data_IF_102866001602
#
_entry.id   IF_102866001602
#
_cell.length_a   1.000
_cell.length_b   1.000
_cell.length_c   1.000
_cell.angle_alpha   90.00
_cell.angle_beta   90.00
_cell.angle_gamma   90.00
#
_symmetry.space_group_name_H-M   'P 1'
#
loop_
_entity.id
_entity.type
_entity.pdbx_description
1 polymer ?
#
# COMPACT_ATOMS: atom_id res chain seq x y z
N UNK A 1 36.91 15.40 36.16
CA UNK A 1 36.88 16.81 35.96
C UNK A 1 36.62 17.07 34.17
N UNK A 2 35.65 16.37 34.20
CA UNK A 2 35.31 16.81 32.47
C UNK A 2 33.58 16.35 32.62
N UNK A 3 32.61 16.66 33.43
CA UNK A 3 31.77 16.46 33.62
C UNK A 3 30.97 17.94 34.27
N UNK A 4 31.46 18.79 34.39
CA UNK A 4 31.49 20.23 34.63
C UNK A 4 31.21 21.68 34.03
N UNK A 5 31.04 21.08 32.38
CA UNK A 5 31.72 22.13 30.82
C UNK A 5 30.43 22.09 30.03
N UNK A 6 29.68 20.96 30.32
CA UNK A 6 28.16 20.79 29.58
C UNK A 6 27.19 21.20 29.79
N UNK A 7 26.96 21.84 31.18
CA UNK A 7 25.86 22.45 32.08
C UNK A 7 25.81 24.02 32.15
N UNK A 8 26.92 24.52 31.20
CA UNK A 8 26.68 26.26 31.03
C UNK A 8 26.62 26.55 29.45
N UNK A 9 26.10 25.68 28.82
CA UNK A 9 25.49 26.39 26.89
C UNK A 9 24.18 26.59 27.12
N UNK A 10 23.46 25.81 27.61
CA UNK A 10 21.97 25.51 27.87
C UNK A 10 21.24 26.99 28.11
N UNK A 11 21.61 27.75 28.66
CA UNK A 11 21.09 28.64 29.95
C UNK A 11 21.23 29.80 29.27
N UNK A 12 22.19 30.31 28.05
CA UNK A 12 22.14 31.52 27.61
C UNK A 12 21.97 31.75 26.10
N UNK A 13 20.64 31.23 25.56
CA UNK A 13 19.76 31.22 24.61
C UNK A 13 18.62 32.02 24.77
N UNK A 14 18.19 32.18 25.62
CA UNK A 14 17.02 32.76 26.07
C UNK A 14 17.22 34.37 26.95
N UNK A 15 17.42 35.59 25.97
CA UNK A 15 17.04 36.68 26.64
C UNK A 15 17.82 37.59 25.08
N UNK A 16 16.40 38.75 25.13
CA UNK A 16 16.69 40.22 24.14
C UNK A 16 16.59 39.84 22.78
N UNK A 17 15.42 40.12 22.19
CA UNK A 17 15.79 40.98 21.58
C UNK A 17 14.00 41.82 21.23
N UNK A 18 14.03 42.90 21.89
CA UNK A 18 13.03 43.93 21.92
C UNK A 18 13.74 45.07 21.03
N UNK A 19 13.09 45.20 19.77
CA UNK A 19 12.80 46.39 19.25
C UNK A 19 11.35 46.66 18.35
N UNK A 20 11.01 47.92 18.75
CA UNK A 20 9.74 47.97 18.40
C UNK A 20 10.06 48.83 17.06
N UNK A 21 8.79 48.55 15.77
CA UNK A 21 9.13 49.34 14.61
C UNK A 21 7.53 48.91 14.30
N UNK A 22 6.73 50.02 13.80
CA UNK A 22 5.31 49.88 13.29
C UNK A 22 5.51 49.51 12.13
N UNK A 23 5.20 48.75 11.35
CA UNK A 23 4.52 48.40 9.98
C UNK A 23 3.80 47.12 9.63
N UNK A 24 2.51 47.55 8.78
CA UNK A 24 1.86 46.24 9.25
C UNK A 24 2.40 45.02 7.76
N UNK A 25 2.53 43.64 8.35
CA UNK A 25 2.77 42.52 7.97
C UNK A 25 2.45 41.38 8.38
N UNK A 26 1.87 40.58 7.72
CA UNK A 26 0.75 39.27 8.01
C UNK A 26 1.85 38.68 8.88
N UNK A 27 1.46 38.31 9.45
CA UNK A 27 1.88 36.90 10.82
C UNK A 27 1.61 35.71 9.95
N UNK A 28 2.76 35.28 9.64
CA UNK A 28 2.48 33.73 9.23
C UNK A 28 2.36 32.82 10.34
N UNK A 29 1.52 32.75 10.92
CA UNK A 29 1.26 31.63 12.02
C UNK A 29 1.68 30.45 11.43
N UNK A 30 2.89 30.14 12.39
CA UNK A 30 3.87 28.51 12.26
C UNK A 30 2.96 27.59 12.84
N UNK A 31 1.65 26.88 11.83
CA UNK A 31 0.75 26.43 12.73
C UNK A 31 2.05 24.59 12.98
N UNK A 32 2.23 24.26 13.84
CA UNK A 32 2.92 23.09 14.22
C UNK A 32 1.85 21.91 14.03
N UNK A 33 2.58 20.49 13.42
CA UNK A 33 1.35 19.52 13.05
C UNK A 33 0.49 19.18 13.82
N UNK A 34 -1.03 19.62 13.81
CA UNK A 34 -1.94 19.04 14.56
C UNK A 34 -1.77 17.62 14.72
N UNK A 35 -1.84 16.91 16.00
CA UNK A 35 -2.01 15.63 16.26
C UNK A 35 -3.93 15.35 16.19
N UNK A 36 -3.77 13.98 15.54
CA UNK A 36 -5.33 13.83 15.24
C UNK A 36 -5.86 13.86 17.11
N UNK A 37 -6.40 14.58 17.91
CA UNK A 37 -7.32 14.51 18.72
C UNK A 37 -8.90 13.83 18.60
N UNK A 38 -8.51 12.92 19.49
CA UNK A 38 -9.55 11.61 19.69
C UNK A 38 -10.98 12.26 19.56
N UNK A 39 -11.91 12.31 19.26
CA UNK A 39 -13.76 12.72 19.52
C UNK A 39 -13.35 13.01 21.18
N UNK A 40 -13.58 14.25 21.53
CA UNK A 40 -13.99 14.36 22.58
C UNK A 40 -13.24 14.86 24.02
N UNK A 41 -11.82 14.89 23.35
CA UNK A 41 -10.76 15.39 24.01
C UNK A 41 -10.34 13.84 25.16
N UNK A 42 -11.07 12.85 24.77
CA UNK A 42 -10.35 11.31 24.95
C UNK A 42 -9.29 10.85 24.53
N UNK A 43 -8.10 9.95 24.51
CA UNK A 43 -7.27 9.75 24.38
C UNK A 43 -7.45 8.79 23.06
N UNK A 44 -7.26 9.42 21.92
CA UNK A 44 -6.97 8.19 20.87
C UNK A 44 -6.26 7.42 20.69
N UNK A 45 -6.72 6.38 20.09
CA UNK A 45 -6.42 5.07 20.01
C UNK A 45 -5.85 4.44 18.42
N UNK A 46 -4.47 4.97 17.97
CA UNK A 46 -3.88 4.92 16.93
C UNK A 46 -2.39 3.80 16.88
N UNK A 47 -3.51 3.11 15.36
CA UNK A 47 -1.96 2.04 15.14
C UNK A 47 -1.11 2.84 14.05
N UNK A 48 -0.22 1.92 14.35
CA UNK A 48 1.11 2.61 13.49
C UNK A 48 1.74 1.51 12.80
N UNK A 49 1.87 1.68 11.89
CA UNK A 49 2.71 0.66 10.94
C UNK A 49 3.58 1.38 10.62
N UNK A 50 5.16 0.57 10.67
CA UNK A 50 6.89 1.15 9.88
C UNK A 50 7.16 0.00 9.26
N UNK A 51 7.23 0.07 7.85
CA UNK A 51 7.91 -0.54 7.05
C UNK A 51 9.06 -1.03 7.00
N UNK A 52 9.68 -1.95 6.09
CA UNK A 52 10.92 -2.16 6.66
C UNK A 52 12.20 -1.59 6.19
N UNK A 53 12.03 -0.72 5.44
CA UNK A 53 13.23 0.81 5.27
C UNK A 53 12.93 2.10 6.38
N UNK A 54 11.43 1.95 7.08
CA UNK A 54 11.72 2.16 8.22
C UNK A 54 12.69 1.81 9.15
N UNK A 55 12.56 0.71 9.40
CA UNK A 55 13.45 -0.05 10.69
C UNK A 55 14.69 -0.43 10.36
N UNK A 56 15.27 -0.44 9.38
CA UNK A 56 16.36 -1.26 7.76
C UNK A 56 17.65 -1.07 9.25
N UNK A 57 18.23 -0.12 10.18
CA UNK A 57 19.45 -0.17 10.90
C UNK A 57 19.20 1.03 12.20
N UNK A 58 20.00 0.72 12.82
CA UNK A 58 19.73 0.91 14.48
C UNK A 58 19.32 2.09 14.28
N UNK A 59 19.51 3.50 13.78
CA UNK A 59 19.62 4.67 13.76
C UNK A 59 17.79 4.77 13.18
N UNK A 60 17.66 4.10 12.40
CA UNK A 60 16.20 4.42 11.70
C UNK A 60 15.02 3.69 12.89
N UNK A 61 15.82 2.55 13.68
CA UNK A 61 15.08 2.21 14.55
C UNK A 61 15.07 3.19 15.65
N UNK A 62 16.07 4.17 16.04
CA UNK A 62 16.20 5.13 17.52
C UNK A 62 14.91 6.41 16.88
N UNK A 63 14.97 6.40 15.33
CA UNK A 63 13.87 7.73 14.85
C UNK A 63 12.71 7.30 15.19
N UNK A 64 12.45 5.86 14.53
CA UNK A 64 10.76 5.49 14.75
C UNK A 64 10.95 5.59 16.25
N UNK A 65 11.45 5.10 17.24
CA UNK A 65 11.07 4.96 18.77
C UNK A 65 10.69 6.78 19.08
N UNK A 66 11.30 7.61 18.78
CA UNK A 66 11.21 8.99 18.98
C UNK A 66 9.79 9.54 18.50
N UNK A 67 9.68 8.42 17.02
CA UNK A 67 8.17 8.97 16.48
C UNK A 67 7.31 8.45 17.25
N UNK A 68 7.27 7.59 17.72
CA UNK A 68 6.57 6.67 18.84
C UNK A 68 6.15 7.66 19.88
N UNK A 69 7.63 7.63 20.72
CA UNK A 69 7.32 8.49 22.35
C UNK A 69 6.53 10.07 22.01
N UNK A 70 7.11 10.69 20.65
CA UNK A 70 6.43 11.75 20.43
C UNK A 70 4.94 11.62 20.63
N UNK A 71 3.93 10.85 19.93
CA UNK A 71 2.54 10.51 19.95
C UNK A 71 2.34 10.42 20.86
N UNK A 72 2.88 8.69 21.79
CA UNK A 72 2.64 8.26 23.11
C UNK A 72 2.73 9.49 24.25
N UNK A 73 3.38 10.66 24.18
CA UNK A 73 4.02 11.70 25.21
C UNK A 73 2.06 12.60 24.94
N UNK A 74 1.52 12.80 23.79
CA UNK A 74 0.33 13.61 23.53
C UNK A 74 -1.02 12.69 24.14
N UNK A 75 -0.65 12.34 24.61
CA UNK A 75 -1.88 11.27 25.85
C UNK A 75 -2.26 9.92 24.99
N UNK A 76 -1.98 9.77 23.84
CA UNK A 76 -2.34 8.66 22.66
C UNK A 76 -2.27 6.96 23.37
N UNK A 77 -2.85 6.33 22.85
CA UNK A 77 -2.63 4.69 23.10
C UNK A 77 -2.10 4.44 21.71
N UNK A 78 -1.15 3.66 22.01
CA UNK A 78 -0.32 3.26 20.97
C UNK A 78 -0.06 1.81 20.75
N UNK A 79 -0.73 0.78 19.61
CA UNK A 79 -0.10 0.08 18.76
C UNK A 79 0.65 -0.13 17.51
N UNK A 80 1.45 -0.58 17.49
CA UNK A 80 3.11 -0.29 16.87
C UNK A 80 3.32 -1.47 15.90
N UNK A 81 3.03 -1.82 14.91
CA UNK A 81 3.16 -2.94 13.92
C UNK A 81 4.49 -2.21 12.98
N UNK A 82 5.20 -3.54 12.70
CA UNK A 82 6.97 -3.21 12.18
C UNK A 82 6.79 -4.58 11.46
N UNK A 83 7.58 -4.43 10.52
CA UNK A 83 8.06 -5.18 9.20
C UNK A 83 9.55 -6.06 9.97
N UNK A 84 9.93 -7.01 9.35
CA UNK A 84 11.63 -7.09 8.78
C UNK A 84 12.34 -6.06 8.66
N UNK A 85 13.46 -5.94 9.27
CA UNK A 85 14.49 -4.87 8.95
C UNK A 85 14.88 -4.89 7.53
N UNK A 86 14.98 -3.87 6.69
CA UNK A 86 15.43 -3.82 5.57
C UNK A 86 15.04 -5.08 4.76
N UNK A 87 16.40 -5.48 4.20
CA UNK A 87 16.01 -6.56 3.61
C UNK A 87 16.20 -7.82 3.75
N UNK A 88 15.70 -8.24 5.53
CA UNK A 88 15.72 -9.42 6.49
C UNK A 88 14.98 -10.63 5.12
N UNK A 89 13.56 -10.37 5.19
CA UNK A 89 12.89 -11.37 4.25
C UNK A 89 13.57 -12.01 3.88
N UNK A 90 14.28 -11.20 2.36
CA UNK A 90 14.95 -11.30 1.19
C UNK A 90 15.53 -12.29 1.75
N UNK A 91 16.67 -12.04 2.58
CA UNK A 91 17.73 -12.72 3.26
C UNK A 91 17.46 -14.48 4.03
N UNK A 92 16.46 -14.12 4.15
CA UNK A 92 15.89 -15.65 5.09
C UNK A 92 15.29 -16.45 3.51
N UNK A 93 14.90 -15.73 2.70
CA UNK A 93 13.69 -16.50 1.70
C UNK A 93 15.74 -17.19 0.82
N UNK A 94 16.48 -16.10 0.66
CA UNK A 94 17.61 -16.75 0.19
C UNK A 94 18.28 -17.98 0.85
N UNK A 95 18.82 -17.82 2.01
CA UNK A 95 19.51 -18.79 2.86
C UNK A 95 18.33 -20.38 2.75
N UNK A 96 16.99 -19.95 2.82
CA UNK A 96 16.25 -20.81 2.31
C UNK A 96 16.40 -21.75 1.14
N UNK A 97 16.70 -20.90 0.32
CA UNK A 97 16.77 -21.44 -1.48
C UNK A 97 18.43 -22.09 -1.69
N UNK A 98 19.20 -21.74 -0.72
CA UNK A 98 20.48 -22.55 -0.25
C UNK A 98 20.39 -23.52 0.22
N UNK A 99 19.30 -23.99 1.18
CA UNK A 99 19.85 -24.63 2.38
C UNK A 99 18.64 -25.97 1.48
N UNK A 100 17.53 -25.65 0.95
CA UNK A 100 16.47 -26.58 0.53
C UNK A 100 16.06 -26.10 -0.71
N UNK A 101 15.72 -27.39 -1.74
CA UNK A 101 14.91 -26.86 -3.01
C UNK A 101 13.43 -27.32 -2.45
N UNK A 102 13.12 -28.44 -1.65
CA UNK A 102 11.31 -28.38 -1.86
C UNK A 102 11.03 -27.08 -0.99
N UNK A 103 11.26 -26.42 0.77
CA UNK A 103 10.98 -25.49 0.79
C UNK A 103 9.35 -25.23 1.44
N UNK A 104 9.44 -26.37 2.64
CA UNK A 104 7.64 -26.63 3.17
C UNK A 104 7.32 -25.25 3.47
N UNK A 105 5.92 -25.02 3.11
CA UNK A 105 5.43 -23.56 3.35
C UNK A 105 5.48 -23.11 5.11
N UNK A 106 5.19 -24.59 5.97
CA UNK A 106 5.00 -24.21 7.31
C UNK A 106 6.48 -24.14 7.73
N UNK A 107 7.91 -24.56 7.51
CA UNK A 107 8.94 -24.02 8.07
C UNK A 107 9.36 -22.94 7.37
N UNK A 108 8.74 -22.44 5.97
CA UNK A 108 9.53 -21.21 5.68
C UNK A 108 8.62 -19.79 6.49
N UNK A 109 7.38 -19.95 6.82
CA UNK A 109 6.60 -19.57 7.35
C UNK A 109 7.24 -19.51 8.86
N UNK A 110 7.71 -20.67 9.24
CA UNK A 110 8.50 -20.41 10.87
C UNK A 110 10.03 -19.50 10.45
N UNK A 111 10.70 -19.47 9.62
CA UNK A 111 11.92 -18.73 9.51
C UNK A 111 11.61 -17.29 9.11
N UNK A 112 10.96 -17.27 8.01
CA UNK A 112 10.32 -15.92 7.83
C UNK A 112 10.30 -14.99 9.11
N UNK A 113 8.67 -15.65 9.81
CA UNK A 113 8.88 -14.98 11.01
C UNK A 113 9.86 -14.20 11.97
N UNK A 114 10.93 -14.47 12.14
CA UNK A 114 12.26 -14.27 12.68
C UNK A 114 12.28 -12.74 12.60
N UNK A 115 12.49 -12.21 11.25
CA UNK A 115 12.76 -11.14 11.13
C UNK A 115 11.73 -9.83 11.67
N UNK A 116 10.81 -10.01 11.60
CA UNK A 116 9.50 -9.34 12.63
C UNK A 116 9.86 -8.89 14.05
N UNK A 117 10.14 -10.50 14.59
CA UNK A 117 10.61 -10.63 16.16
C UNK A 117 11.82 -10.33 16.49
N UNK A 118 13.07 -9.92 15.83
CA UNK A 118 13.96 -9.15 15.77
C UNK A 118 13.60 -7.58 15.68
N UNK A 119 13.00 -6.87 14.61
CA UNK A 119 12.35 -5.59 14.71
C UNK A 119 11.91 -5.15 15.39
N UNK A 120 10.48 -5.80 16.47
CA UNK A 120 9.94 -5.56 17.50
C UNK A 120 10.87 -5.70 18.71
N UNK A 121 11.82 -6.24 18.94
CA UNK A 121 12.47 -6.44 20.24
C UNK A 121 13.14 -5.26 20.30
N UNK A 122 14.19 -4.94 19.42
CA UNK A 122 14.85 -4.31 19.35
C UNK A 122 14.03 -2.37 19.10
N UNK A 123 13.07 -2.32 19.33
CA UNK A 123 12.27 -1.48 18.64
C UNK A 123 11.80 -0.87 20.49
N UNK A 124 11.19 -2.74 20.86
CA UNK A 124 11.26 -1.85 22.49
C UNK A 124 12.26 -1.19 23.36
N UNK A 125 13.30 -2.05 23.12
CA UNK A 125 14.52 -1.69 23.92
C UNK A 125 15.01 0.17 23.26
N UNK A 126 14.39 0.14 22.33
CA UNK A 126 14.74 1.24 21.78
C UNK A 126 13.85 2.95 22.64
N UNK A 127 12.79 2.06 22.47
CA UNK A 127 11.68 2.76 23.60
C UNK A 127 11.69 3.11 25.19
N UNK A 128 12.93 1.88 25.42
CA UNK A 128 13.08 2.03 26.89
C UNK A 128 13.82 2.68 27.60
N UNK A 129 14.62 3.10 26.53
CA UNK A 129 16.08 4.34 26.37
C UNK A 129 14.97 5.56 26.38
N UNK A 130 14.18 5.69 26.03
CA UNK A 130 13.30 7.32 26.13
C UNK A 130 12.20 7.07 26.99
N UNK A 131 12.29 6.19 28.03
CA UNK A 131 11.43 6.00 29.14
C UNK A 131 10.13 5.54 28.95
N UNK A 132 9.71 5.11 28.11
CA UNK A 132 8.61 4.72 27.43
C UNK A 132 8.62 3.18 27.58
N UNK A 133 7.81 3.20 28.23
CA UNK A 133 7.25 1.22 28.89
C UNK A 133 6.56 0.65 27.36
N UNK A 134 6.72 -0.49 27.01
CA UNK A 134 6.70 -1.28 25.79
C UNK A 134 6.64 -2.53 25.64
N UNK A 135 5.94 -3.44 25.53
CA UNK A 135 5.82 -4.94 25.23
C UNK A 135 5.87 -5.41 23.62
N UNK A 136 6.55 -6.25 23.12
CA UNK A 136 6.95 -6.79 22.18
C UNK A 136 5.64 -8.21 22.43
N UNK A 137 4.71 -8.09 20.81
CA UNK A 137 4.11 -9.71 20.69
C UNK A 137 4.17 -9.75 19.58
N UNK A 138 4.60 -11.50 19.45
CA UNK A 138 4.28 -11.76 17.88
C UNK A 138 2.75 -12.22 17.53
N UNK A 139 2.69 -12.35 16.22
CA UNK A 139 1.02 -12.19 15.49
C UNK A 139 0.36 -13.04 16.93
N UNK A 140 0.68 -14.42 17.09
CA UNK A 140 -0.46 -15.37 17.97
C UNK A 140 0.06 -14.68 19.81
N UNK A 141 0.77 -13.81 20.14
CA UNK A 141 0.58 -13.45 21.48
C UNK A 141 -0.42 -12.18 20.94
N UNK A 142 -0.50 -11.64 20.09
CA UNK A 142 -1.33 -10.45 19.66
C UNK A 142 -2.61 -10.82 19.46
N UNK A 143 -2.95 -12.28 19.23
CA UNK A 143 -4.21 -12.83 19.19
C UNK A 143 -4.79 -13.07 17.43
N UNK A 144 -3.73 -13.02 16.56
CA UNK A 144 -4.09 -12.97 15.20
C UNK A 144 -4.29 -14.50 14.77
N UNK A 145 -5.31 -14.70 14.38
CA UNK A 145 -6.14 -16.07 14.00
C UNK A 145 -5.99 -16.23 12.85
N UNK A 146 -5.64 -17.50 11.87
CA UNK A 146 -5.66 -17.81 10.27
C UNK A 146 -6.40 -18.67 10.15
N UNK A 147 -6.47 -19.04 8.76
CA UNK A 147 -6.51 -20.47 8.27
C UNK A 147 -5.34 -21.23 8.25
N UNK A 148 -5.22 -22.35 7.65
CA UNK A 148 -3.78 -22.99 7.41
C UNK A 148 -3.23 -22.72 6.14
N UNK A 149 -3.50 -21.96 5.34
CA UNK A 149 -2.56 -21.50 4.36
C UNK A 149 -1.28 -21.37 4.39
N UNK A 150 -0.38 -21.63 4.03
CA UNK A 150 1.49 -21.35 4.44
C UNK A 150 1.62 -20.07 3.54
N UNK A 151 2.41 -19.45 3.84
CA UNK A 151 2.90 -18.28 2.78
C UNK A 151 1.77 -17.07 2.37
N UNK A 152 0.74 -17.61 2.80
CA UNK A 152 -0.62 -16.43 2.23
C UNK A 152 -1.82 -16.43 2.76
N UNK A 153 -1.56 -17.00 4.13
CA UNK A 153 -2.54 -16.76 5.33
C UNK A 153 -3.87 -15.63 5.04
N UNK A 154 -5.40 -15.82 5.16
CA UNK A 154 -6.04 -15.48 5.55
C UNK A 154 -6.66 -14.89 7.08
N UNK A 155 -6.33 -13.78 7.50
CA UNK A 155 -6.62 -13.48 9.02
C UNK A 155 -8.75 -13.36 9.22
N UNK A 156 -8.46 -14.71 10.03
CA UNK A 156 -9.83 -15.12 10.53
C UNK A 156 -10.58 -14.57 11.45
N UNK A 157 -9.66 -13.96 12.53
CA UNK A 157 -10.45 -13.23 13.62
C UNK A 157 -8.96 -12.62 14.38
N UNK A 158 -9.25 -11.46 14.89
CA UNK A 158 -8.29 -10.82 15.88
C UNK A 158 -8.97 -10.64 17.33
N UNK A 159 -8.30 -11.63 18.08
CA UNK A 159 -8.94 -11.34 19.74
C UNK A 159 -8.09 -10.44 20.36
N UNK A 160 -7.13 -10.39 20.74
CA UNK A 160 -6.39 -8.64 21.04
C UNK A 160 -6.38 -8.69 22.52
N UNK A 161 -6.43 -9.68 23.57
CA UNK A 161 -6.82 -10.00 24.55
C UNK A 161 -5.79 -8.84 25.22
N UNK A 162 -4.27 -9.55 24.86
CA UNK A 162 -3.27 -8.92 25.54
C UNK A 162 -2.88 -7.81 24.81
N UNK A 163 -2.74 -7.25 23.95
CA UNK A 163 -3.45 -5.60 23.24
C UNK A 163 -3.65 -5.00 24.57
N UNK A 164 -5.12 -4.78 25.04
CA UNK A 164 -6.26 -4.52 25.52
C UNK A 164 -5.80 -4.58 26.80
N UNK A 165 -5.04 -5.37 27.69
CA UNK A 165 -4.58 -5.35 29.01
C UNK A 165 -3.22 -4.38 29.00
N UNK A 166 -2.48 -4.47 28.07
CA UNK A 166 -1.49 -3.63 27.88
C UNK A 166 -1.66 -2.39 27.60
N UNK A 167 -2.40 -1.95 26.89
CA UNK A 167 -2.91 -0.53 26.78
C UNK A 167 -3.45 0.33 27.87
N UNK A 168 -4.76 -0.64 28.51
CA UNK A 168 -5.21 -0.94 29.67
C UNK A 168 -4.03 -0.08 30.91
N UNK A 169 -2.74 -0.27 30.74
CA UNK A 169 -1.65 -0.27 31.03
C UNK A 169 -0.83 0.86 30.98
N UNK A 170 -1.41 1.47 30.27
CA UNK A 170 -0.71 2.56 29.75
C UNK A 170 0.70 2.04 28.76
N UNK A 171 0.58 0.92 28.52
CA UNK A 171 2.15 0.62 27.76
C UNK A 171 1.91 0.33 26.50
N UNK A 172 2.88 0.72 25.82
CA UNK A 172 2.86 0.64 23.93
C UNK A 172 3.01 -0.88 23.36
N UNK A 173 1.79 -1.11 22.64
CA UNK A 173 2.00 -2.69 22.58
C UNK A 173 2.85 -2.66 20.77
N UNK A 174 3.60 -3.25 20.68
CA UNK A 174 4.95 -3.66 19.11
C UNK A 174 4.37 -4.81 18.47
N UNK A 175 3.74 -4.83 17.82
CA UNK A 175 3.60 -6.34 16.97
C UNK A 175 4.26 -6.81 16.26
N UNK A 176 4.99 -7.64 16.00
CA UNK A 176 5.45 -8.51 14.68
C UNK A 176 4.57 -8.42 13.65
N UNK A 177 4.63 -7.59 12.35
CA UNK A 177 3.77 -7.47 11.54
C UNK A 177 3.73 -9.49 10.26
N UNK A 178 3.08 -9.27 9.43
CA UNK A 178 3.30 -10.27 8.39
C UNK A 178 2.72 -11.78 9.30
N UNK A 179 2.58 -12.28 10.31
CA UNK A 179 2.42 -13.53 10.94
C UNK A 179 1.24 -13.16 11.82
N UNK A 180 0.63 -14.88 12.06
CA UNK A 180 -0.72 -15.23 12.65
C UNK A 180 -0.21 -16.61 13.03
N UNK A 181 -1.44 -17.29 13.87
CA UNK A 181 -1.35 -18.60 14.48
C UNK A 181 -2.54 -18.80 13.07
N UNK A 182 -2.73 -20.23 13.05
CA UNK A 182 -3.61 -20.63 12.21
C UNK A 182 -4.48 -21.15 13.25
N UNK A 183 -5.86 -21.91 13.20
CA UNK A 183 -6.49 -22.50 13.57
C UNK A 183 -6.32 -23.78 14.34
N UNK A 184 -5.56 -24.36 13.65
CA UNK A 184 -4.34 -26.02 13.53
C UNK A 184 -3.22 -25.50 14.63
N UNK A 185 -3.21 -24.01 15.18
CA UNK A 185 -2.43 -23.79 15.91
C UNK A 185 -0.41 -23.67 15.14
N UNK A 186 -0.76 -23.54 14.32
CA UNK A 186 0.82 -23.52 13.80
C UNK A 186 0.92 -22.21 13.14
N UNK A 187 2.62 -21.81 13.13
CA UNK A 187 2.76 -20.43 12.68
C UNK A 187 2.16 -20.30 11.15
N UNK A 188 2.02 -18.87 10.91
CA UNK A 188 1.48 -18.55 9.55
C UNK A 188 2.14 -17.34 8.73
N UNK A 189 2.28 -17.16 7.76
CA UNK A 189 2.51 -15.74 7.19
C UNK A 189 1.38 -15.23 6.00
N UNK A 190 1.69 -14.06 6.21
CA UNK A 190 -0.06 -13.22 5.67
C UNK A 190 0.65 -12.89 4.17
N UNK A 191 1.75 -12.75 3.30
CA UNK A 191 1.94 -13.13 1.87
C UNK A 191 2.61 -11.30 2.05
N UNK A 192 2.50 -10.83 0.51
CA UNK A 192 3.47 -9.61 0.36
C UNK A 192 2.31 -8.43 1.25
N UNK A 193 2.85 -7.61 1.82
CA UNK A 193 1.57 -6.59 2.57
C UNK A 193 1.65 -6.98 3.59
N UNK A 194 1.59 -7.98 3.77
CA UNK A 194 0.95 -8.78 5.49
C UNK A 194 0.82 -7.83 6.36
N UNK A 195 2.08 -7.03 6.71
CA UNK A 195 1.99 -5.91 7.66
C UNK A 195 1.41 -4.77 7.82
N UNK A 196 0.82 -4.10 6.58
CA UNK A 196 0.30 -3.25 6.46
C UNK A 196 -1.62 -4.11 7.02
N UNK A 197 -2.10 -5.51 6.19
CA UNK A 197 -2.77 -5.71 6.23
C UNK A 197 -2.85 -6.25 8.14
N UNK A 198 -1.66 -7.04 8.96
CA UNK A 198 -1.97 -6.63 10.46
C UNK A 198 -2.29 -5.36 10.92
N UNK A 199 -1.84 -4.13 10.20
CA UNK A 199 -2.19 -3.06 11.22
C UNK A 199 -3.45 -2.95 10.58
N UNK A 200 -3.66 -2.44 9.67
CA UNK A 200 -5.61 -2.41 9.28
C UNK A 200 -6.37 -3.23 10.45
N UNK A 201 -6.06 -4.62 10.60
CA UNK A 201 -6.96 -6.13 11.03
C UNK A 201 -6.93 -5.75 12.69
N UNK A 202 -5.59 -5.44 12.94
CA UNK A 202 -5.86 -4.60 14.82
C UNK A 202 -6.45 -3.49 14.79
N UNK A 203 -6.53 -2.37 13.98
CA UNK A 203 -7.14 -1.35 13.88
C UNK A 203 -8.22 -1.37 13.78
N UNK A 204 -9.20 -2.45 13.02
CA UNK A 204 -10.20 -2.61 13.04
C UNK A 204 -11.53 -3.30 14.15
N UNK A 205 -10.82 -4.31 14.80
CA UNK A 205 -10.65 -5.08 15.63
C UNK A 205 -10.41 -4.56 16.98
N UNK A 206 -9.81 -3.44 17.11
CA UNK A 206 -9.84 -2.72 18.53
C UNK A 206 -10.06 -1.40 18.73
N UNK A 207 -10.93 -1.35 17.06
CA UNK A 207 -11.75 0.08 17.08
C UNK A 207 -10.75 1.34 17.20
N UNK A 208 -9.70 1.08 16.47
CA UNK A 208 -8.64 2.34 16.82
C UNK A 208 -9.11 3.70 15.70
N UNK A 209 -8.87 4.67 16.29
CA UNK A 209 -9.40 5.76 15.49
C UNK A 209 -8.63 6.23 14.30
N UNK A 210 -7.63 5.94 14.04
CA UNK A 210 -6.59 5.73 12.60
C UNK A 210 -5.82 4.49 12.90
N UNK A 211 -5.21 4.20 11.50
CA UNK A 211 -4.48 3.32 11.50
C UNK A 211 -3.20 4.28 10.19
N UNK A 212 -2.01 4.49 10.90
CA UNK A 212 -0.80 5.68 10.26
C UNK A 212 0.09 4.51 9.48
N UNK A 213 0.33 4.65 8.15
CA UNK A 213 1.39 3.62 7.47
C UNK A 213 1.95 4.29 7.42
N UNK A 214 3.40 4.47 8.51
CA UNK A 214 5.00 4.52 7.37
C UNK A 214 5.80 4.11 6.26
N UNK A 215 5.77 4.51 5.67
CA UNK A 215 6.80 3.67 4.95
C UNK A 215 7.75 5.12 4.20
N UNK A 216 8.74 5.06 2.78
CA UNK A 216 9.81 5.99 2.30
C UNK A 216 8.90 7.18 1.59
N UNK A 217 7.88 7.26 1.72
CA UNK A 217 7.00 7.88 0.71
C UNK A 217 6.01 9.07 1.74
N UNK A 218 6.07 10.63 1.17
CA UNK A 218 5.96 11.09 2.06
C UNK A 218 4.13 11.43 1.75
N UNK A 219 3.44 10.52 1.29
CA UNK A 219 2.38 10.15 0.88
C UNK A 219 1.86 9.43 -0.51
N UNK A 220 0.50 9.90 -1.12
CA UNK A 220 -0.34 9.22 -2.47
C UNK A 220 0.20 10.29 -3.28
N UNK A 221 0.59 9.97 -4.69
CA UNK A 221 0.99 11.16 -5.83
C UNK A 221 0.16 10.65 -6.55
N UNK A 222 -0.03 11.95 -7.27
CA UNK A 222 -1.18 11.79 -8.80
C UNK A 222 -0.45 10.91 -9.80
N UNK A 223 0.62 11.01 -9.72
CA UNK A 223 1.46 9.97 -10.33
C UNK A 223 3.19 9.96 -9.69
N UNK A 224 3.74 8.65 -10.24
CA UNK A 224 5.13 8.62 -9.72
C UNK A 224 5.52 9.75 -9.85
N UNK A 225 6.41 10.14 -8.62
CA UNK A 225 7.21 11.43 -8.95
C UNK A 225 8.48 11.13 -9.46
N UNK A 226 9.54 10.05 -9.58
CA UNK A 226 10.57 9.52 -10.03
C UNK A 226 10.07 9.28 -11.81
N UNK A 227 9.14 9.65 -12.26
CA UNK A 227 8.40 9.25 -13.74
C UNK A 227 8.15 10.96 -13.94
N UNK A 228 7.47 11.35 -13.03
CA UNK A 228 6.44 13.23 -13.62
C UNK A 228 7.13 13.53 -12.15
N UNK A 229 7.83 14.17 -12.42
CA UNK A 229 8.67 15.38 -11.17
C UNK A 229 7.67 16.06 -10.38
N UNK A 230 6.50 16.57 -11.05
CA UNK A 230 5.60 17.58 -10.82
C UNK A 230 4.47 16.63 -10.37
N UNK A 231 4.65 15.69 -10.00
CA UNK A 231 3.56 14.93 -9.71
C UNK A 231 3.16 15.45 -8.66
N UNK A 232 1.84 15.74 -7.76
CA UNK A 232 1.36 16.53 -6.73
C UNK A 232 0.92 15.45 -5.82
N UNK A 233 1.18 15.83 -4.51
CA UNK A 233 0.91 14.87 -2.96
C UNK A 233 -0.64 15.04 -2.96
N UNK A 234 -1.73 14.10 -3.03
CA UNK A 234 -3.03 13.86 -3.00
C UNK A 234 -2.61 14.24 -1.12
N UNK A 235 -3.66 15.10 -1.00
CA UNK A 235 -3.93 15.08 0.58
C UNK A 235 -4.93 14.22 1.32
N UNK A 236 -6.33 13.83 0.10
CA UNK A 236 -7.25 12.80 0.33
C UNK A 236 -7.83 12.15 -1.03
N UNK A 237 -7.56 10.92 -0.62
CA UNK A 237 -7.95 9.83 -1.26
C UNK A 237 -9.24 9.07 -0.63
N UNK A 238 -10.26 8.46 -1.98
CA UNK A 238 -11.33 7.39 -1.62
C UNK A 238 -10.69 6.37 -1.53
N UNK A 239 -10.96 5.23 -0.60
CA UNK A 239 -11.34 3.88 -0.51
C UNK A 239 -10.97 3.13 -2.34
N UNK A 240 -11.80 3.45 -2.58
CA UNK A 240 -12.26 3.02 -4.24
C UNK A 240 -11.42 3.41 -4.95
N UNK A 241 -10.51 5.16 -5.13
CA UNK A 241 -9.29 5.39 -5.76
C UNK A 241 -8.24 4.45 -5.35
N UNK A 242 -8.07 4.71 -3.74
CA UNK A 242 -7.07 3.51 -3.43
C UNK A 242 -6.66 2.42 -3.83
N UNK A 243 -7.57 1.61 -4.05
CA UNK A 243 -8.00 0.11 -4.47
C UNK A 243 -8.00 0.27 -5.52
N UNK A 244 -8.43 0.92 -6.77
CA UNK A 244 -7.72 1.07 -8.26
C UNK A 244 -6.43 1.33 -8.28
N UNK A 245 -5.99 2.41 -7.58
CA UNK A 245 -4.05 2.88 -7.93
C UNK A 245 -3.71 1.55 -7.32
N UNK A 246 -3.93 0.58 -6.30
CA UNK A 246 -2.95 -0.06 -5.47
C UNK A 246 -3.21 -1.56 -6.97
N UNK A 247 -4.38 -1.48 -6.92
CA UNK A 247 -4.24 -2.67 -8.22
C UNK A 247 -3.81 -2.42 -9.38
N UNK A 248 -3.69 -0.97 -9.83
CA UNK A 248 -2.93 -0.24 -11.32
C UNK A 248 -1.80 -0.06 -11.00
N UNK A 249 -1.05 -0.43 -10.37
CA UNK A 249 0.35 -0.69 -9.81
C UNK A 249 1.06 0.45 -8.89
N UNK A 250 0.20 1.43 -8.12
CA UNK A 250 0.50 2.26 -6.95
C UNK A 250 0.87 1.60 -5.73
N UNK A 251 2.22 1.23 -5.58
CA UNK A 251 2.18 0.41 -4.78
C UNK A 251 2.91 1.16 -3.05
N UNK A 252 2.46 2.10 -2.82
CA UNK A 252 2.13 2.78 -2.01
C UNK A 252 1.49 2.12 -0.62
N UNK A 253 0.38 1.54 -0.67
CA UNK A 253 -0.43 0.59 0.11
C UNK A 253 -0.63 -0.81 -0.64
N UNK A 254 -0.59 -1.89 0.27
CA UNK A 254 -0.74 -3.08 -0.51
C UNK A 254 -2.31 -2.95 -0.96
N UNK A 255 -2.94 -3.93 -1.70
CA UNK A 255 -4.21 -4.04 -2.08
C UNK A 255 -4.92 -4.81 -0.89
N UNK A 256 -4.35 -5.14 -0.14
CA UNK A 256 -5.45 -6.46 0.39
C UNK A 256 -5.71 -5.53 1.74
N UNK A 257 -4.49 -4.70 2.38
CA UNK A 257 -5.07 -3.69 3.34
C UNK A 257 -5.68 -3.01 3.25
N UNK A 258 -5.66 -1.91 1.89
CA UNK A 258 -6.98 -1.12 1.62
C UNK A 258 -8.26 -2.06 1.32
N UNK A 259 -8.34 -2.83 0.95
CA UNK A 259 -9.45 -3.39 0.88
C UNK A 259 -10.30 -3.79 2.44
N UNK A 260 -9.22 -4.60 3.59
CA UNK A 260 -9.70 -4.80 4.51
C UNK A 260 -10.09 -2.99 5.33
N UNK A 261 -9.55 -2.18 5.06
CA UNK A 261 -9.75 -0.55 5.63
C UNK A 261 -10.96 -0.37 5.23
N UNK A 262 -11.48 -0.32 4.17
CA UNK A 262 -12.37 -0.05 3.32
C UNK A 262 -13.74 -1.04 4.37
N UNK A 263 -13.46 -2.51 3.84
CA UNK A 263 -14.77 -2.95 4.91
C UNK A 263 -15.41 -2.97 6.31
N UNK A 264 -13.84 -2.51 6.82
CA UNK A 264 -14.25 -2.55 7.87
C UNK A 264 -14.14 -0.57 8.00
N UNK A 265 -13.85 0.04 7.61
CA UNK A 265 -14.22 1.78 7.28
C UNK A 265 -13.07 2.37 8.43
N UNK A 266 -11.86 1.80 8.34
CA UNK A 266 -10.60 2.44 9.32
C UNK A 266 -10.19 3.32 8.52
N UNK A 267 -10.00 4.77 9.02
CA UNK A 267 -9.35 5.38 8.17
C UNK A 267 -7.45 5.42 7.93
N UNK A 268 -7.27 5.34 7.32
CA UNK A 268 -5.66 5.42 7.06
C UNK A 268 -4.75 6.61 6.33
N UNK A 269 -3.74 6.74 7.54
CA UNK A 269 -3.11 7.88 6.74
C UNK A 269 -1.37 7.58 6.58
N UNK A 270 -1.58 7.63 5.30
CA UNK A 270 -0.34 7.33 4.61
C UNK A 270 0.84 8.28 4.88
N UNK A 271 2.03 7.95 5.42
CA UNK A 271 2.79 9.34 6.01
C UNK A 271 4.49 8.86 6.31
N UNK A 272 5.62 9.77 5.64
CA UNK A 272 6.86 9.25 5.82
C UNK A 272 7.59 8.85 7.12
N UNK A 273 8.27 8.14 6.96
CA UNK A 273 8.95 7.37 8.70
C UNK A 273 10.21 8.36 8.34
N UNK A 274 10.69 9.71 7.32
CA UNK A 274 11.36 10.28 7.76
C UNK A 274 11.35 11.64 7.63
N UNK A 275 9.90 11.94 7.84
CA UNK A 275 9.79 13.42 7.82
C UNK A 275 8.16 13.85 8.33
N UNK A 276 8.13 14.86 9.06
CA UNK A 276 7.31 14.84 9.83
C UNK A 276 5.81 15.89 9.14
N UNK A 277 6.09 15.68 7.68
CA UNK A 277 4.79 16.27 7.05
C UNK A 277 3.72 15.48 6.65
N UNK A 278 2.38 16.28 6.83
CA UNK A 278 1.62 16.01 6.71
C UNK A 278 1.01 14.90 5.55
N UNK A 279 0.66 13.59 5.49
CA UNK A 279 0.52 12.70 4.50
C UNK A 279 -0.72 12.71 3.70
N UNK A 280 -1.28 11.84 3.27
CA UNK A 280 -2.38 11.27 2.91
C UNK A 280 -3.13 10.60 3.17
N UNK A 281 -4.51 11.34 3.79
CA UNK A 281 -5.42 10.10 4.64
C UNK A 281 -6.26 9.60 3.38
N UNK A 282 -6.92 8.47 3.60
CA UNK A 282 -7.65 7.06 2.63
C UNK A 282 -8.84 6.71 3.33
N UNK A 283 -10.05 7.49 3.29
CA UNK A 283 -10.97 6.76 4.21
C UNK A 283 -12.22 7.28 2.74
N UNK A 284 -13.35 6.59 3.41
CA UNK A 284 -15.16 6.91 2.74
C UNK A 284 -15.29 7.72 2.11
N UNK A 285 -15.82 8.03 0.89
CA UNK A 285 -16.24 9.45 0.16
C UNK A 285 -17.01 10.28 0.42
N UNK A 286 -16.50 11.34 1.28
CA UNK A 286 -17.40 12.35 1.61
C UNK A 286 -17.56 13.08 0.55
N UNK A 287 -19.25 13.77 0.11
CA UNK A 287 -19.67 14.28 -0.83
C UNK A 287 -18.96 15.77 -0.56
N UNK A 288 -18.00 16.34 -1.35
CA UNK A 288 -17.66 17.59 -2.08
C UNK A 288 -18.14 18.66 -3.23
N UNK A 289 -18.50 19.26 -2.64
CA UNK A 289 -19.30 20.32 -4.24
C UNK A 289 -18.54 20.32 -5.40
N UNK A 290 -17.24 19.87 -5.26
CA UNK A 290 -16.65 19.43 -6.79
C UNK A 290 -15.19 18.59 -6.15
N UNK A 291 -15.44 17.54 -6.77
CA UNK A 291 -14.02 16.42 -6.56
C UNK A 291 -13.40 16.39 -7.91
N UNK A 292 -12.22 16.66 -8.39
CA UNK A 292 -11.22 16.32 -9.51
C UNK A 292 -11.63 15.14 -10.09
N UNK A 293 -11.95 15.49 -11.39
CA UNK A 293 -12.30 14.23 -12.40
C UNK A 293 -11.75 12.75 -12.29
N UNK A 294 -10.03 13.26 -12.21
CA UNK A 294 -8.96 12.40 -12.44
C UNK A 294 -7.90 13.01 -11.02
N UNK A 295 -7.67 11.79 -10.33
CA UNK A 295 -7.46 11.95 -9.17
C UNK A 295 -5.33 11.81 -9.51
N UNK A 296 -5.31 10.37 -10.45
CA UNK A 296 -3.78 10.06 -10.73
C UNK A 296 -3.86 9.24 -11.69
N UNK A 297 -2.43 8.88 -12.43
CA UNK A 297 -2.10 8.34 -13.38
C UNK A 297 -1.24 7.21 -12.72
N UNK A 298 -1.39 5.95 -12.90
CA UNK A 298 -0.75 5.09 -12.51
C UNK A 298 -0.14 4.30 -13.37
N UNK A 299 1.02 3.79 -13.50
CA UNK A 299 1.68 2.37 -14.36
C UNK A 299 2.16 1.27 -13.38
N UNK A 300 2.05 -0.10 -13.86
CA UNK A 300 2.26 -1.52 -13.96
C UNK A 300 3.09 -2.16 -14.90
N UNK A 301 4.35 -2.56 -14.81
CA UNK A 301 5.14 -2.91 -16.00
C UNK A 301 5.39 -4.53 -15.36
N UNK A 302 4.72 -4.98 -14.37
CA UNK A 302 4.94 -6.26 -13.58
C UNK A 302 4.09 -7.74 -14.14
N UNK A 303 3.45 -7.09 -15.12
CA UNK A 303 2.28 -7.78 -15.94
C UNK A 303 2.58 -8.54 -17.38
N UNK A 304 2.59 -9.99 -17.72
CA UNK A 304 2.50 -10.04 -19.24
C UNK A 304 1.37 -10.57 -20.03
N UNK A 305 1.38 -10.12 -20.87
CA UNK A 305 0.01 -10.59 -22.03
C UNK A 305 0.56 -11.84 -22.58
N UNK A 306 -1.17 -12.76 -22.63
CA UNK A 306 -1.15 -13.99 -22.97
C UNK A 306 -2.30 -14.14 -23.95
N UNK A 307 -2.24 -14.34 -25.07
CA UNK A 307 -2.92 -14.78 -26.38
C UNK A 307 -3.25 -15.92 -26.73
N UNK A 308 -4.55 -16.19 -26.45
CA UNK A 308 -5.54 -17.56 -26.90
C UNK A 308 -5.77 -16.99 -28.47
N UNK A 309 -5.24 -17.42 -29.50
CA UNK A 309 -5.59 -17.08 -31.27
C UNK A 309 -6.58 -18.12 -31.64
N UNK A 310 -7.73 -17.86 -32.46
CA UNK A 310 -8.52 -18.69 -33.17
C UNK A 310 -9.25 -19.72 -31.90
N UNK A 311 -9.78 -19.29 -30.57
CA UNK A 311 -10.22 -19.80 -29.59
C UNK A 311 -11.69 -20.50 -30.58
N UNK A 312 -12.23 -21.42 -30.43
CA UNK A 312 -13.48 -22.08 -30.99
C UNK A 312 -14.81 -21.26 -29.95
N UNK A 313 -15.93 -20.60 -30.81
CA UNK A 313 -16.53 -19.94 -30.26
C UNK A 313 -17.64 -20.44 -29.62
N UNK A 314 -17.63 -20.84 -28.47
CA UNK A 314 -19.00 -21.59 -28.11
C UNK A 314 -18.59 -21.52 -26.25
N UNK A 315 -19.89 -21.92 -25.93
CA UNK A 315 -20.49 -21.57 -24.23
C UNK A 315 -19.27 -22.81 -23.69
N UNK A 316 -18.52 -22.32 -22.68
CA UNK A 316 -17.80 -23.10 -21.59
C UNK A 316 -16.36 -23.04 -22.23
N UNK A 317 -15.68 -22.21 -22.98
CA UNK A 317 -14.51 -22.17 -24.10
C UNK A 317 -13.39 -21.45 -22.76
N UNK A 318 -14.35 -20.36 -22.51
CA UNK A 318 -13.35 -19.50 -20.91
C UNK A 318 -13.28 -19.95 -19.68
N UNK A 319 -14.28 -21.16 -19.18
CA UNK A 319 -14.19 -21.34 -18.35
C UNK A 319 -13.06 -22.94 -18.38
N UNK A 320 -13.16 -23.53 -19.31
CA UNK A 320 -11.90 -24.63 -19.93
C UNK A 320 -10.59 -23.72 -19.81
N UNK A 321 -10.47 -22.32 -20.34
CA UNK A 321 -9.29 -21.82 -20.17
C UNK A 321 -8.64 -21.48 -18.84
N UNK A 322 -9.78 -20.62 -18.35
CA UNK A 322 -9.57 -20.05 -16.76
C UNK A 322 -9.47 -21.11 -15.80
N UNK A 323 -10.57 -21.85 -15.37
CA UNK A 323 -10.55 -22.83 -14.37
C UNK A 323 -8.92 -23.79 -14.06
N UNK A 324 -8.15 -24.08 -14.68
CA UNK A 324 -6.79 -24.38 -14.46
C UNK A 324 -5.62 -23.21 -14.19
N UNK A 325 -5.96 -22.56 -14.59
CA UNK A 325 -5.33 -21.30 -14.06
C UNK A 325 -5.34 -21.07 -12.48
N UNK A 326 -6.80 -20.90 -12.73
CA UNK A 326 -7.62 -20.54 -10.97
C UNK A 326 -6.79 -21.36 -10.03
N UNK A 327 -6.81 -22.84 -10.67
CA UNK A 327 -6.22 -23.95 -9.47
C UNK A 327 -4.99 -24.31 -9.28
N UNK A 328 -4.10 -23.71 -10.44
CA UNK A 328 -2.64 -23.32 -9.99
C UNK A 328 -2.32 -21.99 -9.33
N UNK A 329 -3.20 -21.42 -8.71
CA UNK A 329 -2.93 -19.74 -7.80
C UNK A 329 -2.94 -19.16 -9.20
N UNK A 330 -2.86 -19.09 -10.17
CA UNK A 330 -2.81 -18.08 -11.22
C UNK A 330 -3.51 -16.91 -11.36
N UNK A 331 -3.05 -15.66 -10.72
CA UNK A 331 -4.00 -14.22 -10.89
C UNK A 331 -4.14 -13.60 -12.32
N UNK A 332 -5.25 -13.87 -12.95
CA UNK A 332 -5.37 -13.19 -14.05
C UNK A 332 -6.08 -11.87 -13.88
N UNK A 333 -5.64 -11.23 -14.70
CA UNK A 333 -6.44 -9.33 -14.19
C UNK A 333 -7.42 -8.71 -15.81
N UNK A 334 -6.71 -8.18 -16.47
CA UNK A 334 -7.56 -8.19 -17.69
C UNK A 334 -7.76 -8.90 -18.38
N UNK A 335 -9.40 -9.14 -18.98
CA UNK A 335 -9.43 -10.32 -19.99
C UNK A 335 -10.54 -9.21 -21.08
N UNK A 336 -9.93 -9.44 -22.88
CA UNK A 336 -10.45 -9.17 -23.77
C UNK A 336 -11.21 -10.53 -24.67
N UNK A 337 -11.92 -10.48 -25.05
CA UNK A 337 -12.33 -11.30 -25.56
C UNK A 337 -13.46 -10.52 -26.51
N UNK A 338 -13.17 -10.81 -28.03
CA UNK A 338 -14.35 -10.23 -28.91
C UNK A 338 -15.66 -11.33 -29.74
N UNK A 339 -16.22 -10.86 -30.27
CA UNK A 339 -17.42 -12.10 -31.29
C UNK A 339 -16.57 -12.10 -32.40
N UNK A 340 -16.89 -12.93 -32.68
CA UNK A 340 -16.58 -13.69 -34.24
C UNK A 340 -17.14 -13.66 -35.10
N UNK A 341 -17.29 -13.50 -36.38
CA UNK A 341 -18.62 -13.60 -37.33
C UNK A 341 -18.08 -14.97 -38.14
N UNK A 342 -16.41 -15.52 -37.87
CA UNK A 342 -16.23 -16.97 -38.73
C UNK A 342 -16.49 -17.87 -37.62
N UNK A 343 -16.81 -18.20 -36.45
CA UNK A 343 -16.80 -19.15 -35.65
C UNK A 343 -15.56 -19.42 -34.69
N UNK A 344 -14.50 -18.38 -34.73
CA UNK A 344 -13.19 -18.70 -33.81
C UNK A 344 -13.20 -17.05 -33.37
N UNK A 345 -12.77 -16.57 -31.92
CA UNK A 345 -12.03 -15.38 -31.49
C UNK A 345 -10.57 -15.58 -30.60
N UNK A 346 -10.04 -14.72 -30.85
CA UNK A 346 -8.77 -14.63 -30.24
C UNK A 346 -9.38 -13.89 -28.27
N UNK A 347 -8.50 -15.17 -27.43
CA UNK A 347 -8.77 -14.18 -25.42
C UNK A 347 -7.24 -13.58 -25.49
N UNK A 348 -7.36 -12.57 -25.09
CA UNK A 348 -6.17 -12.02 -24.60
C UNK A 348 -6.57 -11.72 -23.24
N UNK A 349 -4.99 -11.97 -22.29
CA UNK A 349 -5.60 -11.43 -20.90
C UNK A 349 -3.61 -11.51 -20.16
N UNK A 350 -4.25 -10.35 -18.83
CA UNK A 350 -2.81 -10.72 -18.60
C UNK A 350 -2.49 -11.28 -17.06
N UNK A 351 -1.16 -11.75 -16.69
CA UNK A 351 -0.67 -12.66 -15.79
C UNK A 351 0.39 -11.84 -15.17
N UNK A 352 0.48 -11.96 -13.64
CA UNK A 352 2.21 -11.50 -13.46
C UNK A 352 3.17 -12.34 -13.80
N UNK A 353 4.43 -11.26 -14.81
CA UNK A 353 5.50 -11.75 -14.53
C UNK A 353 5.82 -13.00 -13.99
N UNK A 354 5.77 -13.18 -12.95
CA UNK A 354 6.24 -14.32 -12.04
C UNK A 354 5.90 -15.62 -12.06
N UNK A 355 4.50 -15.45 -12.44
CA UNK A 355 3.68 -16.37 -12.92
C UNK A 355 3.25 -17.35 -14.23
N UNK A 356 4.23 -16.42 -15.33
CA UNK A 356 3.84 -16.28 -16.55
C UNK A 356 4.95 -17.81 -17.16
N UNK A 357 5.86 -18.41 -16.82
CA UNK A 357 5.97 -19.87 -16.99
C UNK A 357 4.83 -21.26 -16.92
N UNK A 358 4.34 -20.77 -15.52
CA UNK A 358 2.93 -21.84 -15.18
C UNK A 358 1.83 -21.37 -16.24
N UNK A 359 2.05 -20.51 -16.01
CA UNK A 359 0.60 -20.10 -17.12
C UNK A 359 1.03 -20.28 -18.57
N UNK A 360 2.04 -20.27 -19.37
CA UNK A 360 1.99 -20.78 -20.64
C UNK A 360 2.19 -22.16 -20.35
N UNK A 361 2.81 -23.12 -19.69
CA UNK A 361 2.66 -24.63 -20.10
C UNK A 361 0.81 -24.93 -19.82
N UNK A 362 -0.15 -24.09 -18.79
CA UNK A 362 -1.31 -24.43 -18.68
C UNK A 362 -2.05 -23.98 -19.80
N UNK A 363 -1.85 -22.81 -20.14
CA UNK A 363 -2.46 -22.32 -21.53
C UNK A 363 -2.02 -23.52 -23.16
N UNK A 364 -0.83 -23.63 -22.99
CA UNK A 364 -0.56 -24.04 -24.10
C UNK A 364 -1.24 -25.56 -24.41
N UNK A 365 -1.31 -26.22 -22.71
CA UNK A 365 -2.25 -27.64 -22.83
C UNK A 365 -3.51 -26.94 -23.15
N UNK A 366 -4.28 -26.58 -22.54
CA UNK A 366 -5.92 -26.09 -22.71
C UNK A 366 -5.95 -25.82 -24.27
N UNK A 367 -5.46 -24.79 -25.12
CA UNK A 367 -5.48 -24.35 -26.15
C UNK A 367 -5.30 -25.60 -26.76
N UNK A 368 -4.38 -26.54 -27.16
CA UNK A 368 -5.02 -27.89 -27.66
C UNK A 368 -6.12 -28.36 -27.72
N UNK A 369 -6.21 -28.64 -25.96
CA UNK A 369 -7.42 -29.79 -25.99
C UNK A 369 -8.74 -28.88 -26.51
N UNK A 370 -8.97 -27.57 -26.25
CA UNK A 370 -9.92 -27.03 -26.95
C UNK A 370 -10.37 -27.03 -28.19
N UNK A 371 -8.91 -27.06 -28.82
CA UNK A 371 -8.61 -26.52 -30.74
C UNK A 371 -8.52 -25.58 -30.42
N UNK A 372 -7.61 -24.81 -30.14
CA UNK A 372 -7.19 -23.56 -30.70
C UNK A 372 -6.32 -23.51 -31.55
N UNK A 373 -5.89 -22.00 -32.24
CA UNK A 373 -4.91 -22.07 -33.15
C UNK A 373 -3.48 -21.99 -32.64
N UNK A 374 -3.09 -21.30 -31.44
CA UNK A 374 -1.78 -21.04 -30.41
C UNK A 374 -1.92 -20.14 -29.59
N UNK A 375 -0.69 -20.25 -28.97
CA UNK A 375 -0.94 -19.46 -27.99
C UNK A 375 0.34 -18.44 -28.18
N UNK A 376 0.21 -17.22 -28.36
CA UNK A 376 1.04 -16.07 -27.76
C UNK A 376 1.68 -15.70 -26.86
N UNK A 377 2.51 -15.22 -26.39
CA UNK A 377 2.75 -13.98 -24.89
C UNK A 377 3.86 -12.89 -25.64
N UNK A 378 3.42 -11.47 -24.58
CA UNK A 378 4.28 -10.65 -24.53
C UNK A 378 4.24 -10.27 -22.57
N UNK A 379 6.10 -10.48 -22.75
CA UNK A 379 6.22 -9.81 -21.19
C UNK A 379 6.98 -8.38 -21.25
N UNK A 380 6.88 -7.71 -22.76
CA UNK A 380 7.50 -6.22 -23.03
C UNK A 380 6.37 -5.20 -22.82
N UNK A 381 5.28 -5.64 -21.90
CA UNK A 381 4.12 -4.45 -21.77
C UNK A 381 4.51 -3.75 -20.65
N UNK A 382 3.16 -2.31 -21.06
CA UNK A 382 3.57 -2.16 -19.45
C UNK A 382 1.58 -1.59 -19.45
N UNK A 383 1.48 -1.31 -17.88
CA UNK A 383 -0.43 -0.97 -18.53
C UNK A 383 -0.23 0.39 -17.47
N UNK A 384 -0.66 1.27 -18.22
CA UNK A 384 -1.42 2.61 -18.10
C UNK A 384 -2.63 3.01 -17.81
N UNK A 385 -3.38 3.88 -16.61
CA UNK A 385 -4.34 3.82 -15.90
C UNK A 385 -4.56 5.36 -15.34
N UNK A 386 -5.76 5.35 -16.23
CA UNK A 386 -6.18 6.64 -15.41
C UNK A 386 -7.53 5.90 -13.96
N UNK A 387 -7.45 6.65 -12.95
CA UNK A 387 -8.16 6.85 -11.89
C UNK A 387 -8.89 7.99 -11.32
N UNK A 388 -10.08 8.33 -10.64
CA UNK A 388 -10.76 8.87 -10.57
C UNK A 388 -12.01 8.64 -10.47
N UNK A 389 -12.67 9.15 -9.26
CA UNK A 389 -14.10 9.13 -9.27
C UNK A 389 -14.91 9.88 -9.78
N UNK A 390 -14.86 10.94 -10.38
CA UNK A 390 -15.87 11.97 -11.27
C UNK A 390 -15.58 11.51 -12.48
N UNK A 391 -14.89 10.53 -12.90
CA UNK A 391 -15.17 9.66 -14.70
C UNK A 391 -16.23 9.06 -14.54
N UNK A 392 -17.18 8.62 -13.52
CA UNK A 392 -18.31 7.90 -13.74
C UNK A 392 -19.63 9.35 -14.34
N UNK A 393 -19.13 10.42 -13.96
CA UNK A 393 -20.41 11.74 -14.71
C UNK A 393 -19.74 12.18 -16.03
N UNK A 394 -18.50 12.37 -16.13
CA UNK A 394 -17.85 12.97 -16.80
C UNK A 394 -17.56 12.33 -18.44
N UNK A 395 -18.50 12.48 -19.30
CA UNK A 395 -18.37 11.68 -20.68
C UNK A 395 -16.80 12.23 -21.54
N UNK A 396 -16.46 11.48 -22.26
CA UNK A 396 -15.12 12.52 -23.25
C UNK A 396 -13.84 11.61 -22.31
N UNK A 397 -13.78 11.39 -21.08
CA UNK A 397 -12.35 11.24 -20.58
C UNK A 397 -11.81 9.80 -21.43
N UNK A 398 -12.59 8.63 -21.83
CA UNK A 398 -11.67 7.60 -22.97
C UNK A 398 -11.02 8.97 -24.15
N UNK A 399 -11.69 9.23 -24.67
CA UNK A 399 -11.71 9.35 -25.85
C UNK A 399 -10.51 10.62 -26.04
N UNK A 400 -10.10 11.83 -24.70
CA UNK A 400 -9.00 12.09 -24.31
C UNK A 400 -8.20 11.78 -23.88
N UNK A 401 -8.07 10.19 -23.41
CA UNK A 401 -6.81 9.37 -22.98
C UNK A 401 -6.34 8.90 -24.56
N UNK A 402 -7.19 8.37 -25.17
CA UNK A 402 -6.92 7.69 -26.26
C UNK A 402 -6.21 8.71 -27.50
N UNK A 403 -6.56 10.07 -27.26
CA UNK A 403 -6.36 10.89 -28.18
C UNK A 403 -4.72 11.37 -27.55
N UNK A 404 -4.17 11.62 -26.58
CA UNK A 404 -2.90 12.07 -25.70
C UNK A 404 -2.52 10.83 -26.48
N UNK A 405 -2.92 9.72 -26.05
CA UNK A 405 -1.81 8.17 -26.46
C UNK A 405 -1.44 8.53 -28.05
N UNK A 406 -2.51 8.48 -28.65
CA UNK A 406 -2.26 8.84 -30.55
C UNK A 406 -1.49 9.99 -30.67
N UNK A 407 -1.25 11.00 -30.09
CA UNK A 407 -0.66 12.62 -30.17
C UNK A 407 1.07 12.25 -29.73
N UNK A 408 0.64 11.10 -29.13
CA UNK A 408 2.61 10.90 -28.82
C UNK A 408 3.03 9.43 -29.32
N UNK A 409 2.35 9.23 -30.44
CA UNK A 409 2.79 8.08 -31.01
C UNK A 409 3.21 6.66 -29.94
N UNK A 410 2.09 6.69 -28.99
CA UNK A 410 1.87 5.60 -28.24
C UNK A 410 0.70 4.17 -28.56
N UNK A 411 0.86 3.38 -29.28
CA UNK A 411 -0.06 2.04 -29.82
C UNK A 411 -0.91 1.91 -28.16
N UNK A 412 -2.00 0.74 -28.77
CA UNK A 412 -2.68 0.40 -27.15
C UNK A 412 -3.38 -0.79 -27.78
N UNK A 413 -2.44 -1.82 -26.78
CA UNK A 413 -2.90 -3.09 -27.49
C UNK A 413 -3.74 -3.51 -27.02
N UNK A 414 -4.35 -3.31 -25.71
CA UNK A 414 -6.22 -3.88 -24.40
C UNK A 414 -6.08 -2.47 -23.85
N UNK A 415 -7.87 -2.63 -23.67
CA UNK A 415 -8.29 -1.89 -23.24
C UNK A 415 -9.36 -2.15 -21.75
N UNK A 416 -8.56 -1.84 -20.98
CA UNK A 416 -10.03 -2.50 -20.01
C UNK A 416 -10.54 -1.11 -19.07
N UNK A 417 -12.02 -1.15 -18.55
CA UNK A 417 -12.67 0.04 -17.98
C UNK A 417 -13.28 -0.44 -16.61
N UNK A 418 -13.31 0.68 -15.58
CA UNK A 418 -14.23 0.21 -14.52
C UNK A 418 -15.04 1.67 -13.89
N UNK A 419 -15.91 1.71 -13.50
CA UNK A 419 -16.26 3.10 -13.40
C UNK A 419 -15.82 4.34 -12.83
N UNK A 420 -14.65 3.79 -12.26
CA UNK A 420 -13.50 5.08 -11.75
C UNK A 420 -12.28 4.80 -12.62
N UNK A 421 -11.63 3.69 -13.41
CA UNK A 421 -10.74 3.53 -14.42
C UNK A 421 -10.39 3.16 -15.30
N UNK A 422 -9.37 3.60 -16.54
CA UNK A 422 -8.87 3.63 -17.77
C UNK A 422 -8.29 3.13 -17.67
N UNK A 423 -7.73 1.82 -18.27
CA UNK A 423 -6.38 0.76 -18.29
C UNK A 423 -6.13 1.34 -19.70
N UNK A 424 -4.82 1.06 -20.03
CA UNK A 424 -4.26 1.05 -21.26
C UNK A 424 -3.56 0.27 -21.53
N UNK A 425 -2.68 -1.08 -21.86
CA UNK A 425 -1.57 -1.83 -22.50
C UNK A 425 -1.02 -0.92 -23.63
N UNK A 426 0.39 -0.86 -23.19
CA UNK A 426 1.02 -0.10 -24.20
C UNK A 426 2.36 -1.05 -23.86
N UNK A 427 3.49 -0.61 -25.19
CA UNK A 427 4.76 -1.45 -24.92
C UNK A 427 5.54 -0.82 -23.58
N UNK A 428 6.18 -1.44 -23.44
CA UNK A 428 6.74 -1.05 -21.95
C UNK A 428 7.84 0.04 -22.29
N UNK A 429 8.53 0.07 -23.48
CA UNK A 429 8.95 1.31 -23.58
C UNK A 429 8.58 2.79 -24.14
N UNK A 430 7.53 2.62 -24.01
CA UNK A 430 6.30 3.62 -24.42
C UNK A 430 5.62 4.38 -23.01
N UNK A 431 5.77 3.45 -21.72
CA UNK A 431 5.03 3.76 -20.51
C UNK A 431 5.77 5.33 -19.77
N UNK A 432 6.74 5.43 -19.78
CA UNK A 432 6.97 6.75 -18.98
C UNK A 432 6.60 7.99 -20.05
N UNK A 433 6.55 8.44 -21.44
CA UNK A 433 5.97 8.98 -22.11
C UNK A 433 4.48 9.40 -22.17
N UNK A 434 4.03 8.06 -21.96
CA UNK A 434 2.31 7.83 -22.14
C UNK A 434 1.80 8.19 -20.80
N UNK A 435 2.26 8.00 -19.68
CA UNK A 435 2.46 8.85 -18.05
C UNK A 435 2.38 9.83 -17.64
N UNK A 436 3.68 10.63 -18.72
CA UNK A 436 3.74 11.92 -17.88
C UNK A 436 2.73 12.98 -19.00
N UNK A 437 2.14 12.08 -20.45
CA UNK A 437 1.39 13.32 -21.81
C UNK A 437 0.20 13.27 -20.69
N UNK A 438 -0.35 11.94 -20.52
CA UNK A 438 -1.86 11.93 -19.69
C UNK A 438 -1.74 12.82 -18.23
N UNK A 439 -0.42 12.61 -17.40
CA UNK A 439 -0.49 13.52 -16.25
C UNK A 439 -1.05 14.90 -16.38
N UNK A 440 -0.07 15.85 -17.91
CA UNK A 440 -0.34 16.94 -18.01
C UNK A 440 -1.92 17.43 -18.93
N UNK A 441 -1.80 16.14 -19.46
CA UNK A 441 -3.32 16.44 -20.30
C UNK A 441 -4.19 16.24 -19.57
N UNK A 442 -4.56 16.28 -18.16
CA UNK A 442 -5.94 16.08 -17.66
C UNK A 442 -5.13 17.04 -16.37
N UNK A 443 -4.46 18.06 -16.22
CA UNK A 443 -4.06 19.10 -15.47
C UNK A 443 -3.64 18.69 -14.02
N UNK A 444 -3.18 17.60 -13.83
CA UNK A 444 -2.72 17.15 -13.08
C UNK A 444 -1.28 17.76 -12.58
N UNK A 445 -0.33 18.59 -13.07
CA UNK A 445 0.43 19.19 -12.91
C UNK A 445 0.24 20.42 -12.44
N UNK A 446 -0.78 21.02 -12.66
CA UNK A 446 -1.45 22.59 -11.85
C UNK A 446 -1.64 22.74 -10.11
N UNK A 447 -1.43 23.86 -9.45
CA UNK A 447 -0.66 23.88 -8.31
C UNK A 447 -2.11 24.00 -7.63
N UNK A 448 -2.94 24.23 -8.31
CA UNK A 448 -4.49 24.23 -7.80
C UNK A 448 -5.40 23.07 -7.55
N UNK A 449 -5.13 22.48 -7.24
CA UNK A 449 -6.05 21.23 -6.46
C UNK A 449 -6.62 21.77 -5.06
N UNK A 450 -7.86 21.95 -4.54
CA UNK A 450 -8.61 22.49 -3.77
C UNK A 450 -8.27 21.14 -2.50
N UNK A 451 -7.48 22.06 -1.54
CA UNK A 451 -7.51 21.08 -0.08
C UNK A 451 -8.60 21.68 0.40
N UNK A 452 -10.29 21.51 0.52
CA UNK A 452 -11.36 21.85 1.16
C UNK A 452 -10.06 21.54 2.85
N UNK A 453 -10.12 22.40 3.75
CA UNK A 453 -9.70 22.51 5.08
C UNK A 453 -10.59 21.08 5.45
N UNK A 454 -9.83 20.12 6.44
CA UNK A 454 -10.53 19.30 7.21
C UNK A 454 -11.26 19.90 7.78
N UNK A 455 -12.88 19.48 7.97
CA UNK A 455 -14.07 19.58 8.58
C UNK A 455 -13.42 19.84 10.05
N UNK A 456 -13.50 20.87 10.48
CA UNK A 456 -13.71 21.63 12.09
C UNK A 456 -14.68 20.23 12.97
N UNK A 457 -14.31 19.47 13.18
CA UNK A 457 -15.14 18.10 14.17
C UNK A 457 -16.16 19.37 14.97
N UNK A 458 -17.35 19.33 14.87
CA UNK A 458 -18.42 19.86 15.91
C UNK A 458 -18.68 18.68 16.55
#
# INVERSE_FOLDING_TARGET
MLLQLLQADLAAGLLAFSFGGTHGGATVSSVGPTAPVGHNGAMALIVQKYGGTSVADAERLRAVAEHIAFTHRQGNQLIVVVSAMGKETDHLIALANEVSRTQPGRELDMLLTAGERKSMALLCMALADLGIEAVSLTGSQAGIITDTTHGKARILEVKGDRIRDALAAGTVCVVAGFQGVSTAKEITTLGRGGSDTTAVALAAALGADTCEIYTDVTGVFSADPRIVPTARKLHRVSFEEMLEMASAGGRVLALRSVEFARNHNVPLHVRSSFTWEPGTWVTSEEPGMEDPVISGVTHDISEAKVTVTNVPDRPGISAALFEPLADANVIVDMIVQNTSKDGTTDISFTVPKADMSTAERIVAEVAKEIGAGGVDHDDNIAKVSLVGAGMKTSPGIAAKMFRVLADEDVNIEMISTSTIRISCVVAASDMQRAVRALHTAFGLDSGSMYSAPLPERR
#
